data_IF_632967493516
#
_entry.id   IF_632967493516
#
_cell.length_a   1.000
_cell.length_b   1.000
_cell.length_c   1.000
_cell.angle_alpha   90.00
_cell.angle_beta   90.00
_cell.angle_gamma   90.00
#
_symmetry.space_group_name_H-M   'P 1'
#
loop_
_entity.id
_entity.type
_entity.pdbx_description
1 polymer ?
#
# COMPACT_ATOMS: atom_id res chain seq x y z
N UNK A 1 27.92 4.24 -13.55
CA UNK A 1 27.09 3.54 -12.97
C UNK A 1 27.65 2.21 -13.91
N UNK A 2 28.18 1.64 -13.02
CA UNK A 2 28.88 -0.20 -14.03
C UNK A 2 27.88 -0.92 -14.40
N UNK A 3 28.43 -2.23 -14.85
CA UNK A 3 27.11 -2.96 -15.93
C UNK A 3 26.71 -3.98 -14.58
N UNK A 4 27.52 -4.19 -13.43
CA UNK A 4 27.55 -5.42 -12.26
C UNK A 4 26.58 -4.31 -11.68
N UNK A 5 26.88 -3.09 -11.25
CA UNK A 5 25.65 -2.15 -10.97
C UNK A 5 24.74 -2.07 -10.99
N UNK A 6 23.82 -2.00 -12.30
CA UNK A 6 22.69 -2.29 -12.99
C UNK A 6 22.09 -3.66 -13.13
N UNK A 7 22.72 -4.50 -12.56
CA UNK A 7 22.67 -6.08 -12.90
C UNK A 7 21.92 -5.93 -11.63
N UNK A 8 22.96 -5.90 -10.07
CA UNK A 8 22.25 -5.69 -9.13
C UNK A 8 21.36 -5.17 -8.69
N UNK A 9 21.02 -3.92 -9.27
CA UNK A 9 19.46 -3.07 -8.86
C UNK A 9 18.04 -4.13 -9.55
N UNK A 10 18.70 -4.47 -11.31
CA UNK A 10 17.52 -5.15 -11.66
C UNK A 10 17.12 -6.56 -10.65
N UNK A 11 18.30 -7.10 -10.26
CA UNK A 11 17.43 -8.48 -9.65
C UNK A 11 17.34 -8.02 -8.29
N UNK A 12 17.71 -6.89 -7.47
CA UNK A 12 17.12 -6.39 -6.07
C UNK A 12 15.74 -5.92 -6.43
N UNK A 13 15.29 -5.46 -7.69
CA UNK A 13 13.88 -5.26 -7.52
C UNK A 13 13.35 -6.13 -8.55
N UNK A 14 13.54 -7.08 -9.50
CA UNK A 14 12.64 -8.00 -9.75
C UNK A 14 12.85 -9.41 -9.85
N UNK A 15 13.65 -10.07 -8.55
CA UNK A 15 14.03 -11.22 -7.60
C UNK A 15 13.21 -11.22 -6.59
N UNK A 16 11.77 -11.49 -6.82
CA UNK A 16 11.02 -11.56 -5.92
C UNK A 16 11.38 -12.87 -4.91
N UNK A 17 11.18 -13.14 -3.93
CA UNK A 17 11.00 -14.38 -2.42
C UNK A 17 9.77 -15.16 -3.28
N UNK A 18 10.37 -17.07 -4.18
CA UNK A 18 9.21 -17.61 -4.58
C UNK A 18 9.06 -18.16 -3.54
N UNK A 19 9.36 -18.68 -2.43
CA UNK A 19 8.85 -18.92 -1.02
C UNK A 19 8.39 -18.05 -0.04
N UNK A 20 8.14 -16.92 -0.05
CA UNK A 20 7.29 -16.53 0.84
C UNK A 20 5.92 -15.09 0.21
N UNK A 21 5.45 -15.27 0.81
CA UNK A 21 3.80 -14.52 0.46
C UNK A 21 4.59 -13.09 0.23
N UNK A 22 3.83 -12.56 -0.91
CA UNK A 22 4.43 -10.89 -1.53
C UNK A 22 3.89 -10.05 -0.60
N UNK A 23 2.02 -11.13 -0.11
CA UNK A 23 1.06 -9.90 0.53
C UNK A 23 1.38 -9.91 1.84
N UNK A 24 2.04 -10.55 2.77
CA UNK A 24 1.46 -10.92 3.95
C UNK A 24 3.06 -11.24 4.70
N UNK A 25 2.95 -11.71 5.62
CA UNK A 25 4.32 -12.27 7.02
C UNK A 25 5.33 -11.30 6.28
N UNK A 26 5.17 -10.09 5.93
CA UNK A 26 6.53 -9.94 5.40
C UNK A 26 7.16 -9.17 6.34
N UNK A 27 8.90 -9.45 6.28
CA UNK A 27 10.12 -8.60 7.03
C UNK A 27 10.51 -7.59 7.02
N UNK A 28 10.32 -6.65 8.19
CA UNK A 28 11.24 -5.30 7.86
C UNK A 28 10.76 -4.41 8.78
N UNK A 29 10.49 -2.52 8.34
CA UNK A 29 10.12 -2.15 9.55
C UNK A 29 8.39 -2.09 8.55
N UNK A 30 7.30 -1.73 9.39
CA UNK A 30 6.07 -1.76 8.75
C UNK A 30 6.01 -0.06 8.55
N UNK A 31 5.58 0.16 7.52
CA UNK A 31 5.15 1.30 6.94
C UNK A 31 3.83 1.59 6.09
N UNK A 32 2.93 2.15 6.61
CA UNK A 32 1.79 2.27 6.23
C UNK A 32 1.77 3.28 5.35
N UNK A 33 1.59 3.07 3.73
CA UNK A 33 1.30 4.59 2.94
C UNK A 33 0.15 4.81 2.93
N UNK A 34 -0.12 6.02 3.15
CA UNK A 34 -1.52 6.89 3.31
C UNK A 34 -1.21 7.95 2.24
N UNK A 35 -2.66 8.41 1.78
CA UNK A 35 -2.76 9.46 0.91
C UNK A 35 -3.30 10.32 1.44
N UNK A 36 -3.20 11.88 1.19
CA UNK A 36 -4.45 13.11 1.85
C UNK A 36 -5.51 12.87 1.28
N UNK A 37 -6.53 13.27 1.90
CA UNK A 37 -7.79 13.16 1.42
C UNK A 37 -8.64 13.90 2.90
N UNK A 38 -10.33 14.52 1.89
CA UNK A 38 -11.25 14.77 2.12
C UNK A 38 -11.58 13.79 3.58
N UNK A 39 -12.06 13.75 4.70
CA UNK A 39 -12.28 13.13 5.90
C UNK A 39 -13.59 13.44 6.88
N UNK A 40 -14.06 12.72 7.36
CA UNK A 40 -15.31 13.43 8.03
C UNK A 40 -14.81 14.24 8.98
N UNK A 41 -15.33 15.23 9.53
CA UNK A 41 -14.95 15.99 10.62
C UNK A 41 -15.62 15.80 11.60
N UNK A 42 -15.43 14.29 12.45
CA UNK A 42 -16.24 13.59 13.80
C UNK A 42 -15.93 14.77 14.93
N UNK A 43 -15.00 15.52 14.90
CA UNK A 43 -15.17 16.34 16.27
C UNK A 43 -16.50 17.35 16.41
N UNK A 44 -16.63 17.53 17.77
CA UNK A 44 -17.89 19.06 17.49
C UNK A 44 -17.81 19.73 16.83
N UNK A 45 -17.36 20.68 16.35
CA UNK A 45 -17.45 21.21 15.44
C UNK A 45 -17.43 21.67 14.06
N UNK A 46 -17.49 20.41 13.96
CA UNK A 46 -17.65 19.51 12.23
C UNK A 46 -18.94 18.93 12.07
N UNK A 47 -19.72 19.31 13.93
CA UNK A 47 -21.37 18.07 13.30
C UNK A 47 -22.15 19.48 13.75
N UNK A 48 -23.04 19.65 12.89
CA UNK A 48 -24.09 20.27 12.75
C UNK A 48 -25.52 19.56 12.50
N UNK A 49 -26.43 20.55 13.00
CA UNK A 49 -27.67 20.06 12.61
C UNK A 49 -28.29 20.76 11.52
N UNK A 50 -28.51 20.31 10.38
CA UNK A 50 -29.40 21.16 9.21
C UNK A 50 -30.38 20.66 8.77
N UNK A 51 -31.87 21.62 9.01
CA UNK A 51 -33.32 20.65 8.54
C UNK A 51 -33.38 19.68 9.23
N UNK A 52 -33.12 19.40 10.78
CA UNK A 52 -33.12 18.05 11.54
C UNK A 52 -32.56 16.84 11.17
N UNK A 53 -31.73 17.01 9.94
CA UNK A 53 -30.36 15.91 9.60
C UNK A 53 -29.00 16.09 10.84
N UNK A 54 -28.26 15.33 10.92
CA UNK A 54 -26.63 15.66 10.71
C UNK A 54 -26.33 15.63 9.61
N UNK A 55 -25.34 16.80 9.71
CA UNK A 55 -24.48 17.14 8.30
C UNK A 55 -23.30 17.28 9.32
N UNK A 56 -22.56 16.47 8.39
CA UNK A 56 -20.79 15.97 8.95
C UNK A 56 -19.72 17.09 7.74
N UNK A 57 -19.45 17.57 8.64
CA UNK A 57 -18.40 18.68 7.74
C UNK A 57 -17.21 17.95 7.46
N UNK A 58 -16.55 17.94 6.16
CA UNK A 58 -15.37 17.51 5.79
C UNK A 58 -13.65 18.22 6.23
N UNK A 59 -12.85 17.58 6.27
CA UNK A 59 -11.60 18.23 6.93
C UNK A 59 -10.30 17.51 5.92
N UNK A 60 -9.40 18.31 6.06
CA UNK A 60 -8.26 17.39 5.87
C UNK A 60 -7.30 16.40 6.55
N UNK A 61 -7.09 15.06 5.68
CA UNK A 61 -6.63 14.11 6.62
C UNK A 61 -6.28 13.62 6.02
N UNK A 62 -6.13 11.98 6.16
CA UNK A 62 -4.83 10.55 5.55
C UNK A 62 -6.21 9.37 5.58
N UNK A 63 -6.11 8.76 4.45
CA UNK A 63 -6.71 7.51 3.99
C UNK A 63 -5.53 6.22 3.62
N UNK A 64 -6.36 5.49 3.71
CA UNK A 64 -5.22 4.18 3.12
C UNK A 64 -5.36 4.53 1.52
N UNK A 65 -4.43 4.00 0.98
CA UNK A 65 -4.11 3.75 -0.63
C UNK A 65 -5.74 3.31 -1.08
N UNK A 66 -6.09 3.98 -2.64
CA UNK A 66 -6.95 3.23 -3.12
C UNK A 66 -6.20 1.71 -4.58
N UNK A 67 -7.11 1.08 -4.54
CA UNK A 67 -7.07 0.25 -5.48
C UNK A 67 -5.77 0.53 -6.46
N UNK A 68 -5.15 0.12 -7.06
CA UNK A 68 -4.13 0.28 -7.93
C UNK A 68 -2.37 -0.11 -7.81
N UNK A 69 -1.32 0.82 -7.92
CA UNK A 69 -0.65 0.00 -8.02
C UNK A 69 0.71 1.82 -7.23
N UNK A 70 1.93 1.53 -6.10
CA UNK A 70 2.35 2.13 -5.42
C UNK A 70 3.89 1.83 -5.97
N UNK A 71 4.45 2.48 -6.18
CA UNK A 71 5.80 2.43 -6.37
C UNK A 71 6.78 3.44 -5.49
N UNK A 72 7.75 2.57 -5.19
CA UNK A 72 8.18 2.85 -4.26
C UNK A 72 9.78 3.07 -4.36
N UNK A 73 10.68 4.02 -4.43
CA UNK A 73 12.15 4.11 -4.68
C UNK A 73 12.86 4.54 -3.26
N UNK A 74 13.65 2.83 -3.28
CA UNK A 74 14.10 3.06 -1.57
C UNK A 74 15.54 3.51 -2.39
N UNK A 75 16.42 4.40 -1.56
CA UNK A 75 17.42 4.96 -1.23
C UNK A 75 17.98 5.16 -2.58
N UNK A 76 17.29 5.83 -3.41
CA UNK A 76 17.19 6.54 -4.45
C UNK A 76 18.50 5.51 -5.77
N UNK A 77 17.38 4.22 -5.20
CA UNK A 77 18.29 3.33 -6.24
C UNK A 77 17.36 2.21 -6.52
N UNK A 78 16.49 1.11 -5.85
CA UNK A 78 15.79 0.21 -5.87
C UNK A 78 14.52 0.63 -6.19
N UNK A 79 13.83 0.27 -7.29
CA UNK A 79 12.16 0.31 -7.25
C UNK A 79 11.66 -1.04 -6.31
N UNK A 80 10.69 -0.60 -5.69
CA UNK A 80 10.21 -1.34 -5.23
C UNK A 80 9.12 -1.31 -5.86
N UNK A 81 7.52 -1.98 -6.23
CA UNK A 81 6.69 -2.26 -6.45
C UNK A 81 5.49 -2.83 -5.81
N UNK A 82 4.19 -2.36 -5.54
CA UNK A 82 3.08 -2.99 -4.72
C UNK A 82 2.00 -2.64 -5.24
N UNK A 83 0.97 -4.13 -5.83
CA UNK A 83 -0.42 -3.63 -6.15
C UNK A 83 -1.16 -3.55 -4.90
N UNK A 84 -2.20 -2.50 -4.60
CA UNK A 84 -2.72 -2.18 -3.66
C UNK A 84 -4.34 -2.48 -3.66
N UNK A 85 -4.60 -3.23 -3.41
CA UNK A 85 -6.09 -4.16 -2.77
C UNK A 85 -6.97 -3.16 -2.57
N UNK A 86 -8.20 -3.60 -2.93
CA UNK A 86 -9.79 -2.43 -2.44
C UNK A 86 -9.44 -2.06 -1.00
N UNK A 87 -9.24 -2.90 -0.04
CA UNK A 87 -9.27 -2.68 1.06
C UNK A 87 -7.85 -2.40 1.55
N UNK A 88 -6.67 -2.11 0.26
CA UNK A 88 -5.56 -0.85 1.27
C UNK A 88 -4.87 -2.24 1.06
N UNK A 89 -4.75 -3.36 1.39
CA UNK A 89 -3.38 -4.00 1.39
C UNK A 89 -2.78 -3.94 0.25
N UNK A 90 -1.39 -4.16 0.36
CA UNK A 90 -0.33 -4.31 -0.22
C UNK A 90 0.60 -5.79 -0.94
N UNK A 91 0.53 -6.06 -2.54
CA UNK A 91 1.05 -7.16 -2.71
C UNK A 91 2.47 -7.02 -3.44
N UNK A 92 3.76 -6.75 -2.92
CA UNK A 92 4.76 -6.72 -3.78
C UNK A 92 4.73 -7.68 -5.18
N UNK A 93 4.98 -6.49 -6.35
CA UNK A 93 5.11 -7.27 -8.05
C UNK A 93 6.69 -6.95 -7.91
N UNK A 94 6.86 -7.60 -9.73
CA UNK A 94 8.36 -7.20 -10.39
C UNK A 94 8.09 -5.73 -10.96
N UNK A 95 8.43 -4.64 -10.96
CA UNK A 95 8.49 -3.32 -11.10
C UNK A 95 8.38 -3.22 -12.35
N UNK A 96 8.92 -4.14 -12.80
CA UNK A 96 8.97 -3.59 -14.87
C UNK A 96 7.76 -4.56 -15.76
N UNK A 97 6.93 -5.49 -14.43
CA UNK A 97 5.91 -6.36 -15.16
C UNK A 97 4.87 -6.56 -14.13
N UNK A 98 3.80 -5.45 -14.33
CA UNK A 98 2.82 -5.76 -13.55
C UNK A 98 1.63 -6.50 -14.14
N UNK A 99 0.95 -7.28 -13.13
CA UNK A 99 0.06 -8.25 -13.51
C UNK A 99 -1.09 -7.32 -14.48
N UNK A 100 -1.70 -8.27 -15.48
CA UNK A 100 -2.45 -7.64 -16.66
C UNK A 100 -3.97 -7.70 -15.82
N UNK A 101 -4.00 -7.18 -14.91
CA UNK A 101 -5.89 -7.39 -13.54
C UNK A 101 -5.91 -6.53 -12.50
N UNK A 102 -7.00 -6.73 -12.06
CA UNK A 102 -7.23 -6.21 -10.88
C UNK A 102 -6.28 -6.73 -9.48
N UNK A 103 -5.61 -5.42 -9.03
CA UNK A 103 -4.98 -6.19 -7.61
C UNK A 103 -6.20 -7.52 -6.93
N UNK A 104 -5.73 -8.55 -6.87
CA UNK A 104 -6.24 -9.68 -6.19
C UNK A 104 -6.34 -9.11 -4.41
N UNK A 105 -7.62 -9.70 -3.87
CA UNK A 105 -7.93 -9.35 -2.28
C UNK A 105 -6.77 -10.10 -1.79
N UNK A 106 -6.26 -10.10 -0.58
CA UNK A 106 -5.94 -11.27 0.79
C UNK A 106 -6.64 -12.19 0.76
N UNK A 107 -5.97 -13.82 0.82
CA UNK A 107 -7.26 -14.78 0.78
C UNK A 107 -7.47 -14.54 2.46
N UNK A 108 -8.54 -15.09 2.84
CA UNK A 108 -9.48 -14.85 3.92
C UNK A 108 -8.74 -15.06 5.01
N UNK A 109 -7.84 -16.58 4.99
CA UNK A 109 -6.96 -17.04 5.88
C UNK A 109 -5.67 -16.23 6.82
N UNK A 110 -5.76 -15.52 5.69
CA UNK A 110 -4.17 -14.19 6.31
C UNK A 110 -5.08 -13.05 6.75
N UNK A 111 -6.47 -12.48 6.34
CA UNK A 111 -6.70 -11.78 7.00
C UNK A 111 -6.98 -11.74 8.33
N UNK A 112 -7.35 -13.39 8.84
CA UNK A 112 -8.09 -13.52 10.03
C UNK A 112 -6.92 -13.91 11.06
N UNK A 113 -5.73 -14.40 10.66
CA UNK A 113 -4.17 -14.39 11.06
C UNK A 113 -4.09 -12.85 11.34
N UNK A 114 -4.27 -12.16 10.74
CA UNK A 114 -3.56 -10.47 10.86
C UNK A 114 -2.87 -10.73 10.41
N UNK A 115 -2.49 -11.07 8.68
CA UNK A 115 -1.18 -11.23 8.15
C UNK A 115 -0.92 -9.76 7.65
N UNK A 116 -1.86 -9.04 7.43
CA UNK A 116 -2.10 -8.12 6.43
C UNK A 116 -1.40 -6.76 6.91
N UNK A 117 -0.28 -7.27 7.05
CA UNK A 117 0.73 -6.18 7.59
C UNK A 117 0.83 -5.01 6.55
N UNK A 118 0.75 -3.93 6.94
CA UNK A 118 0.39 -2.94 6.18
C UNK A 118 2.18 -2.97 5.84
N UNK A 119 2.67 -2.29 4.67
CA UNK A 119 3.57 -2.75 3.58
C UNK A 119 4.73 -2.70 4.49
N UNK A 120 5.79 -3.83 4.53
CA UNK A 120 7.22 -3.96 4.92
C UNK A 120 8.14 -3.26 4.62
N UNK A 121 8.65 -2.03 4.32
CA UNK A 121 10.21 -1.49 3.94
C UNK A 121 11.21 -1.68 4.40
N UNK A 122 12.77 -2.54 4.14
CA UNK A 122 13.76 -2.70 4.53
C UNK A 122 13.84 -3.69 5.29
#
# INVERSE_FOLDING_TARGET
MTLSQRIAIATAEAGLPSDQCMACERQGLPILPLRRALVPDTRPQGLSTVAGSLHVSAKLGVRTLRMGYLYVLLDQQVWHAYEVSEQGHLRRFNPYEPSEGLPASLPEKCVNENHDIPSSFL
#
